data_IF_835688483078
#
_entry.id   IF_835688483078
#
_cell.length_a   1.000
_cell.length_b   1.000
_cell.length_c   1.000
_cell.angle_alpha   90.00
_cell.angle_beta   90.00
_cell.angle_gamma   90.00
#
_symmetry.space_group_name_H-M   'P 1'
#
loop_
_entity.id
_entity.type
_entity.pdbx_description
1 polymer ?
#
# COMPACT_ATOMS: atom_id res chain seq x y z
N UNK A 1 11.72 3.74 14.78
CA UNK A 1 11.85 2.13 14.14
C UNK A 1 10.48 2.06 13.90
N UNK A 2 10.04 0.81 12.96
CA UNK A 2 8.61 -0.34 12.66
C UNK A 2 7.66 0.64 13.80
N UNK A 3 7.93 -0.03 14.73
CA UNK A 3 7.02 0.17 16.10
C UNK A 3 6.76 1.43 16.07
N UNK A 4 7.72 2.33 16.45
CA UNK A 4 7.11 4.04 16.62
C UNK A 4 6.16 4.55 15.49
N UNK A 5 6.46 3.89 14.38
CA UNK A 5 5.26 3.94 13.00
C UNK A 5 3.81 3.83 13.65
N UNK A 6 3.95 2.32 13.47
CA UNK A 6 2.79 2.15 14.07
C UNK A 6 2.00 2.86 15.49
N UNK A 7 2.85 3.52 16.32
CA UNK A 7 1.55 3.79 17.44
C UNK A 7 1.62 5.54 16.87
N UNK A 8 2.01 6.07 15.32
CA UNK A 8 1.72 7.23 15.19
C UNK A 8 0.59 6.87 14.40
N UNK A 9 0.24 5.76 13.72
CA UNK A 9 -0.71 4.87 12.93
C UNK A 9 -2.00 4.75 13.58
N UNK A 10 -1.67 4.23 14.87
CA UNK A 10 -2.59 3.98 15.80
C UNK A 10 -3.39 4.93 16.38
N UNK A 11 -2.64 6.19 16.68
CA UNK A 11 -2.52 7.16 17.69
C UNK A 11 -3.69 8.09 15.86
N UNK A 12 -3.74 7.75 15.27
CA UNK A 12 -4.78 9.03 14.24
C UNK A 12 -3.42 9.86 13.64
N UNK A 13 -2.54 10.39 13.95
CA UNK A 13 -1.36 11.09 13.72
C UNK A 13 -0.52 11.39 12.19
N UNK A 14 -1.09 9.09 11.45
CA UNK A 14 -0.13 9.05 10.62
C UNK A 14 -1.48 8.74 9.64
N UNK A 15 -1.49 8.93 9.22
CA UNK A 15 -2.60 8.25 7.91
C UNK A 15 -2.00 7.69 6.54
N UNK A 16 -1.61 6.09 6.38
CA UNK A 16 -1.37 5.51 4.92
C UNK A 16 -2.44 6.13 3.93
N UNK A 17 -2.08 6.44 2.81
CA UNK A 17 -2.63 6.54 1.63
C UNK A 17 -2.26 5.01 0.84
N UNK A 18 -3.67 4.67 0.43
CA UNK A 18 -3.66 3.88 -0.19
C UNK A 18 -4.13 3.69 -1.68
N UNK A 19 -3.32 3.40 -2.47
CA UNK A 19 -4.05 3.80 -4.03
C UNK A 19 -5.27 3.05 -4.36
N UNK A 20 -4.53 1.09 -3.94
CA UNK A 20 -5.40 0.45 -5.15
C UNK A 20 -5.70 -0.97 -3.96
N UNK A 21 -6.14 -1.84 -3.82
CA UNK A 21 -5.83 -3.21 -3.11
C UNK A 21 -5.95 -4.17 -4.15
N UNK A 22 -5.13 -4.81 -4.57
CA UNK A 22 -5.54 -5.89 -5.54
C UNK A 22 -5.31 -7.45 -4.99
N UNK A 23 -5.60 -8.32 -5.71
CA UNK A 23 -5.73 -10.07 -5.33
C UNK A 23 -3.80 -10.28 -5.69
N UNK A 24 -3.30 -11.32 -5.02
CA UNK A 24 -2.22 -11.40 -5.14
C UNK A 24 -2.16 -12.13 -6.12
N UNK A 25 -2.99 -12.78 -7.06
CA UNK A 25 -2.86 -13.07 -8.38
C UNK A 25 -2.76 -11.81 -9.42
N UNK A 26 -3.21 -11.18 -8.78
CA UNK A 26 -3.09 -9.85 -9.75
C UNK A 26 -1.37 -8.58 -9.75
N UNK A 27 -0.70 -9.52 -9.16
CA UNK A 27 1.02 -8.82 -8.77
C UNK A 27 1.93 -8.30 -9.58
N UNK A 28 1.71 -8.90 -10.82
CA UNK A 28 1.97 -8.78 -11.75
C UNK A 28 1.48 -7.29 -12.71
N UNK A 29 -0.09 -6.86 -12.71
CA UNK A 29 -0.91 -5.67 -12.65
C UNK A 29 -0.65 -4.97 -11.73
N UNK A 30 -0.15 -4.93 -10.54
CA UNK A 30 0.22 -3.85 -9.56
C UNK A 30 2.13 -3.41 -10.03
N UNK A 31 2.64 -4.46 -10.40
CA UNK A 31 3.95 -3.83 -10.77
C UNK A 31 3.98 -2.97 -11.69
N UNK A 32 3.03 -3.18 -12.99
CA UNK A 32 3.11 -2.30 -14.47
C UNK A 32 2.35 -1.04 -14.21
N UNK A 33 1.46 -1.12 -13.19
CA UNK A 33 0.85 0.12 -12.09
C UNK A 33 1.71 1.08 -11.59
N UNK A 34 2.76 0.43 -10.97
CA UNK A 34 3.96 0.96 -10.12
C UNK A 34 5.35 1.55 -10.81
N UNK A 35 5.68 1.00 -12.02
CA UNK A 35 6.71 0.93 -12.85
C UNK A 35 5.93 2.57 -14.17
N UNK A 36 4.61 1.98 -14.66
CA UNK A 36 4.42 3.51 -15.10
C UNK A 36 4.18 4.44 -14.34
N UNK A 37 4.44 4.52 -12.71
CA UNK A 37 4.12 5.89 -11.81
C UNK A 37 2.91 6.31 -12.13
N UNK A 38 1.67 5.16 -12.31
CA UNK A 38 0.35 5.65 -12.23
C UNK A 38 -0.04 5.65 -10.88
N UNK A 39 -0.02 5.25 -9.54
CA UNK A 39 0.27 4.80 -8.32
C UNK A 39 -0.64 6.41 -7.38
N UNK A 40 -0.82 6.12 -7.10
CA UNK A 40 -1.19 7.49 -5.97
C UNK A 40 -1.32 7.11 -4.41
N UNK A 41 0.05 6.85 -3.43
CA UNK A 41 0.04 6.39 -2.44
C UNK A 41 0.71 4.45 -2.50
N UNK A 42 0.14 4.06 -1.41
CA UNK A 42 0.91 2.48 -1.61
C UNK A 42 -0.73 1.47 -2.51
N UNK A 43 0.41 0.31 -2.94
CA UNK A 43 -0.49 -0.93 -3.72
C UNK A 43 -0.18 -2.33 -2.49
N UNK A 44 -1.95 -2.39 -2.27
CA UNK A 44 -1.36 -3.63 -1.35
C UNK A 44 -2.07 -4.61 -1.81
N UNK A 45 -1.25 -5.94 -1.69
CA UNK A 45 -1.83 -7.55 -2.44
C UNK A 45 -2.17 -8.14 -1.10
N UNK A 46 -3.64 -8.58 -1.39
CA UNK A 46 -4.12 -9.46 -0.35
C UNK A 46 -4.39 -10.74 -1.02
N UNK A 47 -4.05 -11.90 -0.39
CA UNK A 47 -3.87 -13.77 -0.76
C UNK A 47 -5.08 -14.37 -1.01
N UNK A 48 -6.63 -13.54 -1.32
CA UNK A 48 -7.63 -13.43 -1.75
C UNK A 48 -7.94 -12.71 -3.04
#
# INVERSE_FOLDING_TARGET
DLFDILKLIEQGKLKPVIDEVLPLKDAQKAHEKMTSRSQFGKLVLVPE
#
